data_IF_483151514753
#
_entry.id   IF_483151514753
#
_cell.length_a   1.000
_cell.length_b   1.000
_cell.length_c   1.000
_cell.angle_alpha   90.00
_cell.angle_beta   90.00
_cell.angle_gamma   90.00
#
_symmetry.space_group_name_H-M   'P 1'
#
loop_
_entity.id
_entity.type
_entity.pdbx_description
1 polymer ?
#
# COMPACT_ATOMS: atom_id res chain seq x y z
N UNK A 1 9.51 -30.80 -46.53
CA UNK A 1 9.78 -30.24 -45.17
C UNK A 1 9.96 -28.39 -44.89
N UNK A 2 9.96 -27.23 -46.29
CA UNK A 2 9.62 -26.22 -45.36
C UNK A 2 8.17 -26.08 -44.95
N UNK A 3 7.04 -26.04 -46.37
CA UNK A 3 5.97 -26.58 -45.38
C UNK A 3 5.39 -26.97 -44.39
N UNK A 4 5.76 -27.97 -43.74
CA UNK A 4 5.17 -28.63 -42.68
C UNK A 4 5.90 -27.95 -41.07
N UNK A 5 7.22 -27.29 -41.21
CA UNK A 5 7.46 -26.17 -40.52
C UNK A 5 6.99 -25.27 -39.75
N UNK A 6 6.37 -24.24 -41.84
CA UNK A 6 5.52 -23.37 -41.23
C UNK A 6 4.03 -23.90 -40.50
N UNK A 7 3.46 -24.72 -40.82
CA UNK A 7 2.13 -24.90 -40.21
C UNK A 7 2.55 -25.41 -38.34
N UNK A 8 3.87 -25.72 -38.25
CA UNK A 8 4.02 -26.37 -36.58
C UNK A 8 4.27 -25.04 -36.31
N UNK A 9 4.90 -24.49 -36.39
CA UNK A 9 5.17 -22.45 -35.95
C UNK A 9 4.05 -21.53 -36.25
N UNK A 10 3.15 -21.92 -37.31
CA UNK A 10 1.76 -21.40 -37.25
C UNK A 10 0.70 -21.75 -35.97
N UNK A 11 0.68 -22.97 -35.35
CA UNK A 11 0.09 -23.94 -34.60
C UNK A 11 0.83 -23.02 -32.86
N UNK A 12 2.07 -22.93 -32.97
CA UNK A 12 2.78 -23.18 -31.48
C UNK A 12 2.20 -21.08 -31.62
N UNK A 13 2.69 -20.27 -32.28
CA UNK A 13 1.87 -19.18 -32.00
C UNK A 13 0.49 -19.06 -32.11
N UNK A 14 -0.24 -19.63 -32.40
CA UNK A 14 -1.76 -20.19 -32.25
C UNK A 14 -1.96 -20.21 -30.44
N UNK A 15 -1.67 -21.01 -30.45
CA UNK A 15 -1.27 -21.84 -28.84
C UNK A 15 -1.08 -20.66 -27.58
N UNK A 16 0.31 -19.92 -28.21
CA UNK A 16 1.31 -19.16 -27.35
C UNK A 16 0.09 -17.86 -27.09
N UNK A 17 -0.69 -17.78 -28.04
CA UNK A 17 -1.73 -16.52 -28.18
C UNK A 17 -3.01 -16.84 -27.17
N UNK A 18 -3.28 -18.04 -27.44
CA UNK A 18 -4.53 -18.40 -26.49
C UNK A 18 -4.25 -18.54 -25.19
N UNK A 19 -3.05 -18.96 -24.63
CA UNK A 19 -2.79 -18.73 -23.23
C UNK A 19 -2.51 -17.43 -22.83
N UNK A 20 -1.40 -16.23 -23.88
CA UNK A 20 -1.81 -14.97 -23.53
C UNK A 20 -2.90 -14.46 -23.02
N UNK A 21 -3.72 -14.66 -24.30
CA UNK A 21 -5.40 -14.06 -23.66
C UNK A 21 -6.10 -14.87 -22.72
N UNK A 22 -5.85 -15.77 -22.02
CA UNK A 22 -6.28 -15.95 -21.17
C UNK A 22 -5.73 -15.34 -19.28
N UNK A 23 -4.36 -15.45 -19.84
CA UNK A 23 -3.51 -15.19 -18.90
C UNK A 23 -4.01 -13.19 -18.56
N UNK A 24 -4.09 -13.09 -19.86
CA UNK A 24 -4.73 -11.38 -19.61
C UNK A 24 -5.85 -11.02 -19.43
N UNK A 25 -6.98 -12.01 -19.14
CA UNK A 25 -8.37 -12.11 -18.92
C UNK A 25 -8.53 -12.44 -17.85
N UNK A 26 -7.62 -13.63 -17.08
CA UNK A 26 -8.11 -13.40 -15.78
C UNK A 26 -6.76 -12.50 -14.87
N UNK A 27 -6.51 -11.82 -14.96
CA UNK A 27 -5.68 -10.87 -14.56
C UNK A 27 -6.56 -9.49 -14.81
N UNK A 28 -7.18 -9.44 -15.92
CA UNK A 28 -8.64 -8.28 -16.00
C UNK A 28 -9.31 -8.99 -14.70
N UNK A 29 -9.92 -9.94 -14.51
CA UNK A 29 -10.80 -10.31 -13.90
C UNK A 29 -10.23 -10.75 -12.15
N UNK A 30 -9.45 -10.48 -12.08
CA UNK A 30 -9.15 -10.25 -10.54
C UNK A 30 -8.72 -8.71 -10.28
N UNK A 31 -8.63 -7.69 -11.22
CA UNK A 31 -8.51 -6.37 -11.30
C UNK A 31 -9.88 -6.02 -10.87
N UNK A 32 -10.54 -6.06 -11.87
CA UNK A 32 -11.94 -5.53 -11.64
C UNK A 32 -13.06 -6.61 -10.49
N UNK A 33 -12.86 -7.96 -9.88
CA UNK A 33 -13.41 -8.41 -8.56
C UNK A 33 -12.67 -7.41 -7.54
N UNK A 34 -11.34 -7.54 -7.56
CA UNK A 34 -10.88 -6.78 -6.38
C UNK A 34 -11.35 -5.29 -6.10
N UNK A 35 -11.29 -4.63 -6.92
CA UNK A 35 -11.85 -3.10 -6.79
C UNK A 35 -13.06 -3.10 -6.64
N UNK A 36 -14.26 -3.65 -7.27
CA UNK A 36 -15.62 -4.38 -6.59
C UNK A 36 -15.48 -4.40 -5.59
N UNK A 37 -15.21 -5.71 -4.49
CA UNK A 37 -14.78 -5.63 -3.24
C UNK A 37 -14.45 -4.94 -2.76
N UNK A 38 -13.64 -3.99 -2.78
CA UNK A 38 -13.03 -2.93 -2.05
C UNK A 38 -14.05 -2.07 -2.35
N UNK A 39 -14.88 -1.40 -3.02
CA UNK A 39 -15.48 -0.81 -3.11
C UNK A 39 -16.95 -0.75 -2.22
N UNK A 40 -16.99 -2.18 -2.20
CA UNK A 40 -18.78 -3.03 -1.66
C UNK A 40 -18.24 -2.59 -0.04
N UNK A 41 -17.02 -2.96 0.42
CA UNK A 41 -16.43 -2.95 1.90
C UNK A 41 -16.94 -1.77 2.36
N UNK A 42 -15.84 -0.87 1.36
CA UNK A 42 -15.94 0.91 1.82
C UNK A 42 -17.62 1.38 1.91
N UNK A 43 -18.50 0.91 1.07
CA UNK A 43 -19.46 1.53 1.33
C UNK A 43 -20.65 1.44 2.24
N UNK A 44 -20.31 -0.12 2.90
CA UNK A 44 -20.66 -0.23 4.14
C UNK A 44 -20.20 -0.16 5.61
N UNK A 45 -19.01 -0.09 5.52
CA UNK A 45 -18.19 0.55 6.54
C UNK A 45 -17.38 1.95 6.94
N UNK A 46 -17.56 2.72 5.72
CA UNK A 46 -17.08 4.04 6.01
C UNK A 46 -18.59 5.03 6.06
N UNK A 47 -18.52 5.74 7.06
CA UNK A 47 -19.41 6.74 7.37
C UNK A 47 -18.42 8.37 6.65
N UNK A 48 -18.54 8.85 5.14
CA UNK A 48 -17.87 10.01 5.03
C UNK A 48 -17.98 11.32 5.84
N UNK A 49 -17.66 11.84 6.38
CA UNK A 49 -17.36 13.38 6.44
C UNK A 49 -16.42 14.34 5.29
N UNK A 50 -16.95 14.72 4.59
CA UNK A 50 -16.45 14.60 3.39
C UNK A 50 -15.18 16.25 3.89
N UNK A 51 -15.93 16.76 4.59
CA UNK A 51 -15.20 18.07 4.79
C UNK A 51 -14.06 17.82 6.00
N UNK A 52 -14.29 16.73 6.74
CA UNK A 52 -12.57 16.83 7.69
C UNK A 52 -12.41 15.23 7.70
N UNK A 53 -11.24 14.55 7.23
CA UNK A 53 -11.04 13.05 7.52
C UNK A 53 -11.01 12.45 9.01
N UNK A 54 -10.37 13.61 9.64
CA UNK A 54 -10.38 13.49 11.38
C UNK A 54 -11.78 12.95 11.60
N UNK A 55 -12.69 13.43 11.66
CA UNK A 55 -14.20 12.81 11.81
C UNK A 55 -14.93 11.83 10.95
N UNK A 56 -14.38 11.17 9.76
CA UNK A 56 -14.39 9.93 9.17
C UNK A 56 -14.97 8.64 9.95
N UNK A 57 -15.72 7.95 10.32
CA UNK A 57 -16.15 6.75 11.11
C UNK A 57 -15.71 5.78 9.93
N UNK A 58 -15.03 4.82 10.64
CA UNK A 58 -15.21 3.21 9.82
C UNK A 58 -15.54 2.23 11.09
N UNK A 59 -15.99 1.80 10.69
CA UNK A 59 -16.83 0.26 11.42
C UNK A 59 -16.04 -0.97 11.41
N UNK A 60 -15.14 -1.16 12.45
CA UNK A 60 -14.17 -1.84 12.62
C UNK A 60 -14.92 -2.97 13.40
N UNK A 61 -15.67 -3.19 13.96
CA UNK A 61 -17.07 -4.54 14.40
C UNK A 61 -17.43 -5.00 12.83
N UNK A 62 -18.02 -4.70 11.97
CA UNK A 62 -18.51 -4.84 10.69
C UNK A 62 -16.93 -5.31 9.54
N UNK A 63 -15.58 -4.66 9.73
CA UNK A 63 -14.69 -5.16 9.57
C UNK A 63 -13.99 -6.30 10.13
N UNK A 64 -13.80 -6.56 11.06
CA UNK A 64 -13.80 -7.43 12.31
C UNK A 64 -14.72 -8.99 11.95
N UNK A 65 -15.39 -8.90 11.75
CA UNK A 65 -16.73 -9.89 10.61
C UNK A 65 -16.00 -10.40 9.56
N UNK A 66 -15.65 -9.58 8.65
CA UNK A 66 -15.22 -9.92 7.48
C UNK A 66 -13.82 -10.74 7.52
N UNK A 67 -12.81 -10.11 8.23
CA UNK A 67 -11.44 -10.61 8.42
C UNK A 67 -10.99 -10.50 9.75
N UNK A 68 -10.69 -10.90 10.71
CA UNK A 68 -9.86 -10.55 11.98
C UNK A 68 -8.81 -10.13 12.08
N UNK A 69 -7.84 -10.00 11.10
CA UNK A 69 -7.08 -9.71 10.77
C UNK A 69 -6.52 -8.15 10.47
N UNK A 70 -8.05 -7.64 10.04
CA UNK A 70 -8.02 -6.21 9.57
C UNK A 70 -7.77 -5.60 11.09
N UNK A 71 -6.93 -4.66 10.94
CA UNK A 71 -6.42 -3.74 12.52
C UNK A 71 -6.74 -2.06 12.48
N UNK A 72 -6.48 -1.80 10.82
CA UNK A 72 -6.61 -0.37 10.86
C UNK A 72 -7.70 -0.17 9.34
N UNK A 73 -7.34 0.84 8.80
CA UNK A 73 -7.83 1.42 7.91
C UNK A 73 -7.13 2.88 7.40
N UNK A 74 -6.21 2.66 6.01
CA UNK A 74 -5.60 3.93 5.12
C UNK A 74 -6.75 4.34 4.31
N UNK A 75 -6.55 5.96 4.30
CA UNK A 75 -7.04 7.02 3.41
C UNK A 75 -6.03 8.49 3.20
N UNK A 76 -5.85 8.67 1.93
CA UNK A 76 -5.63 9.65 1.46
C UNK A 76 -5.98 10.34 0.52
N UNK A 77 -6.71 11.19 0.82
CA UNK A 77 -7.35 12.19 0.32
C UNK A 77 -7.06 12.70 -1.26
N UNK A 78 -8.49 12.87 -2.14
CA UNK A 78 -8.01 12.80 -3.56
C UNK A 78 -7.35 12.04 -4.31
N UNK A 79 -7.06 10.49 -3.66
CA UNK A 79 -6.83 9.61 -4.42
C UNK A 79 -7.36 8.01 -4.40
N UNK A 80 -7.20 7.26 -4.96
CA UNK A 80 -7.56 6.12 -4.83
C UNK A 80 -7.26 5.51 -3.73
N UNK A 81 -6.14 5.63 -2.82
CA UNK A 81 -5.30 4.83 -1.68
C UNK A 81 -7.01 5.13 -0.52
N UNK A 82 -8.02 3.75 -0.30
CA UNK A 82 -8.83 3.96 0.58
C UNK A 82 -9.11 2.66 1.12
N UNK A 83 -8.26 2.05 2.14
CA UNK A 83 -8.24 0.18 2.02
C UNK A 83 -8.09 -0.18 3.41
N UNK A 84 -8.68 -1.49 3.99
CA UNK A 84 -8.47 -1.79 5.32
C UNK A 84 -6.74 -2.30 4.92
N UNK A 85 -5.99 -2.13 6.39
CA UNK A 85 -4.76 -2.68 6.43
C UNK A 85 -5.00 -3.68 7.38
N UNK A 86 -4.55 -5.17 7.40
CA UNK A 86 -4.26 -6.32 7.45
C UNK A 86 -3.08 -6.58 8.37
N UNK A 87 -2.56 -7.18 9.32
CA UNK A 87 -1.49 -7.89 10.35
C UNK A 87 -1.73 -9.61 9.83
N UNK A 88 -1.00 -10.00 9.17
CA UNK A 88 -0.78 -11.78 8.99
C UNK A 88 -0.12 -12.22 10.00
N UNK A 89 0.05 -13.64 10.25
CA UNK A 89 0.84 -14.49 10.86
C UNK A 89 2.33 -14.44 10.41
N UNK A 90 2.74 -14.19 9.24
CA UNK A 90 3.63 -13.48 8.45
C UNK A 90 3.60 -12.29 7.40
N UNK A 91 4.99 -12.00 7.25
CA UNK A 91 5.05 -10.29 6.66
C UNK A 91 4.78 -10.56 5.06
N UNK A 92 4.38 -12.07 4.13
CA UNK A 92 4.31 -12.37 2.85
C UNK A 92 2.71 -12.78 2.92
N UNK A 93 1.97 -12.94 4.08
CA UNK A 93 0.62 -13.74 3.99
C UNK A 93 -0.29 -12.68 2.99
N UNK A 94 -0.25 -12.00 3.44
CA UNK A 94 -1.48 -10.72 2.58
C UNK A 94 -0.76 -10.08 1.48
N UNK A 95 0.36 -10.40 1.09
CA UNK A 95 0.87 -10.33 -0.08
C UNK A 95 0.11 -11.17 -1.29
N UNK A 96 -0.26 -11.91 -1.32
CA UNK A 96 -0.97 -12.93 -1.99
C UNK A 96 -3.05 -13.09 -1.76
N UNK A 97 -3.18 -12.28 -0.64
CA UNK A 97 -4.02 -12.58 -0.64
C UNK A 97 -5.33 -11.36 -0.29
N UNK A 98 -6.68 -12.11 -0.71
CA UNK A 98 -7.59 -10.82 -0.15
C UNK A 98 -8.11 -10.89 0.99
N UNK A 99 -9.43 -9.64 1.18
CA UNK A 99 -9.70 -10.03 2.43
C UNK A 99 -10.46 -11.28 3.19
N UNK A 100 -10.86 -11.71 2.34
CA UNK A 100 -11.43 -12.91 2.81
C UNK A 100 -10.22 -14.37 2.82
N UNK A 101 -9.12 -14.30 2.52
CA UNK A 101 -8.22 -15.06 2.54
C UNK A 101 -7.97 -15.72 1.64
N UNK A 102 -8.51 -15.49 0.56
CA UNK A 102 -8.23 -16.43 -1.16
C UNK A 102 -7.24 -15.78 -1.59
N UNK A 103 -6.62 -16.82 -2.41
CA UNK A 103 -5.39 -16.21 -3.02
C UNK A 103 -6.26 -15.38 -4.47
N UNK A 104 -5.18 -14.30 -4.37
CA UNK A 104 -5.44 -12.91 -5.53
C UNK A 104 -4.06 -12.06 -5.65
N UNK A 105 -3.53 -12.33 -6.63
CA UNK A 105 -2.34 -11.52 -7.28
C UNK A 105 -1.95 -10.14 -6.62
N UNK A 106 -4.01 -9.48 -6.63
CA UNK A 106 -3.48 -7.95 -6.17
C UNK A 106 -2.97 -7.93 -5.02
N UNK A 107 -3.30 -9.10 -4.39
CA UNK A 107 -2.86 -8.71 -2.70
C UNK A 107 -4.09 -8.01 -1.64
N UNK A 108 -3.44 -7.48 -0.37
CA UNK A 108 -4.22 -6.27 0.54
C UNK A 108 -3.25 -5.51 0.94
N UNK A 109 -3.75 -4.64 1.46
CA UNK A 109 -2.34 -3.57 1.93
C UNK A 109 -2.51 -4.40 3.36
N UNK A 110 -0.93 -4.61 3.78
CA UNK A 110 -0.67 -5.05 4.93
C UNK A 110 0.54 -4.41 5.68
N UNK A 111 0.83 -4.67 7.07
CA UNK A 111 1.72 -4.06 7.90
C UNK A 111 2.57 -5.57 8.34
N UNK A 112 3.86 -5.14 8.21
CA UNK A 112 4.65 -6.29 9.34
C UNK A 112 4.90 -6.15 10.45
N UNK A 113 3.68 -5.13 10.96
CA UNK A 113 3.59 -4.72 12.70
C UNK A 113 3.67 -6.40 13.17
N UNK A 114 4.12 -6.75 14.40
CA UNK A 114 3.71 -7.91 15.15
C UNK A 114 2.30 -8.44 15.07
N UNK A 115 1.79 -7.15 16.37
CA UNK A 115 0.60 -7.64 16.52
C UNK A 115 -0.52 -6.49 16.37
N UNK A 116 -0.02 -4.70 16.56
CA UNK A 116 -0.83 -4.00 16.33
C UNK A 116 0.43 -2.66 15.50
N UNK A 117 -0.99 -1.61 16.01
CA UNK A 117 0.22 -0.47 14.88
C UNK A 117 0.42 0.13 16.26
N UNK A 118 1.01 -0.22 17.39
CA UNK A 118 1.77 0.53 18.49
C UNK A 118 2.89 0.94 18.22
N UNK A 119 3.83 0.46 17.57
CA UNK A 119 5.37 0.72 17.45
C UNK A 119 5.27 1.69 16.83
N UNK A 120 6.86 2.44 17.21
CA UNK A 120 6.64 4.18 16.88
C UNK A 120 7.05 4.20 15.75
N UNK A 121 7.82 2.97 14.84
CA UNK A 121 7.39 2.81 13.44
C UNK A 121 7.25 2.15 12.34
N UNK A 122 5.92 2.03 11.24
CA UNK A 122 5.43 0.76 11.24
C UNK A 122 5.26 1.22 9.68
N UNK A 123 5.58 0.19 9.04
CA UNK A 123 5.80 -0.08 7.75
C UNK A 123 4.28 -1.02 7.09
N UNK A 124 4.02 -0.23 5.98
CA UNK A 124 2.47 -0.64 5.26
C UNK A 124 2.99 -1.32 3.91
N UNK A 125 2.75 -2.38 3.69
CA UNK A 125 2.45 -2.62 2.35
C UNK A 125 1.58 -2.53 1.06
N UNK A 126 1.75 -2.62 0.00
CA UNK A 126 0.79 -3.09 -0.71
C UNK A 126 1.44 -2.48 -2.59
N UNK A 127 0.55 -3.60 -3.35
CA UNK A 127 1.38 -3.60 -4.43
C UNK A 127 1.24 -2.41 -4.99
N UNK A 128 2.40 -2.14 -6.55
CA UNK A 128 2.07 -1.35 -7.43
C UNK A 128 1.75 -1.51 -8.36
N UNK A 129 -0.05 -1.92 -8.17
CA UNK A 129 -0.65 -2.54 -9.32
C UNK A 129 -1.36 -1.21 -10.20
N UNK A 130 -1.67 -1.46 -11.83
CA UNK A 130 -1.73 -0.87 -13.02
C UNK A 130 -3.33 -0.06 -12.29
N UNK A 131 -3.72 0.55 -12.96
CA UNK A 131 -4.68 1.43 -12.73
C UNK A 131 -5.20 2.04 -11.51
N UNK A 132 -3.74 2.14 -10.92
CA UNK A 132 -3.38 2.96 -9.27
C UNK A 132 -4.65 2.42 -8.24
N UNK A 133 -4.70 1.34 -7.83
CA UNK A 133 -5.34 -0.28 -7.69
C UNK A 133 -4.06 -0.34 -6.69
N UNK A 134 -4.23 -0.36 -5.01
CA UNK A 134 -3.38 -1.25 -3.72
C UNK A 134 -2.42 0.39 -3.92
N UNK A 135 -1.64 0.55 -3.69
CA UNK A 135 -0.31 1.64 -3.56
C UNK A 135 -0.02 1.90 -5.03
N UNK A 136 -0.40 1.51 -6.12
CA UNK A 136 -0.03 2.03 -7.63
C UNK A 136 0.36 3.39 -8.12
N UNK A 137 -1.02 3.83 -6.99
CA UNK A 137 -1.07 5.42 -6.83
C UNK A 137 0.03 6.04 -6.28
N UNK A 138 0.61 5.58 -5.49
CA UNK A 138 2.07 6.00 -4.73
C UNK A 138 2.79 6.73 -6.04
N UNK A 139 3.23 6.31 -6.76
CA UNK A 139 4.11 6.33 -7.44
C UNK A 139 4.35 7.96 -8.27
N UNK A 140 2.75 8.73 -8.55
CA UNK A 140 2.42 9.64 -8.25
C UNK A 140 3.13 10.55 -7.66
N UNK A 141 3.49 10.25 -6.55
CA UNK A 141 4.23 10.97 -5.48
C UNK A 141 5.59 11.39 -6.14
N UNK A 142 5.88 10.84 -6.74
CA UNK A 142 7.45 11.46 -6.96
C UNK A 142 7.16 12.76 -8.26
N UNK A 143 6.50 13.11 -8.38
CA UNK A 143 5.73 14.63 -9.27
C UNK A 143 5.68 15.24 -8.39
N UNK A 144 6.32 16.56 -7.79
CA UNK A 144 6.62 17.48 -6.55
C UNK A 144 4.91 18.23 -6.38
N UNK A 145 4.49 18.62 -7.48
CA UNK A 145 2.81 19.12 -7.46
C UNK A 145 2.23 18.15 -7.13
N UNK A 146 2.16 17.12 -7.33
CA UNK A 146 1.01 15.79 -6.86
C UNK A 146 1.07 15.90 -5.35
N UNK A 147 2.63 15.90 -4.78
CA UNK A 147 2.98 15.58 -3.48
C UNK A 147 2.14 16.71 -2.78
N UNK A 148 2.59 18.15 -2.74
CA UNK A 148 2.26 19.34 -2.37
C UNK A 148 0.34 19.38 -2.39
N UNK A 149 -0.05 18.78 -3.61
CA UNK A 149 -1.73 18.82 -3.58
C UNK A 149 -2.59 17.24 -2.43
N UNK A 150 -1.44 16.62 -1.65
CA UNK A 150 -1.66 15.56 -1.43
C UNK A 150 -1.06 14.82 -0.12
N UNK A 151 -0.70 16.84 0.57
CA UNK A 151 0.35 16.30 1.49
C UNK A 151 -0.03 15.72 2.94
N UNK A 152 -1.18 15.11 3.15
CA UNK A 152 -1.45 14.35 4.40
C UNK A 152 -2.42 12.64 3.74
N UNK A 153 -2.19 11.47 4.79
CA UNK A 153 -3.08 10.61 4.28
C UNK A 153 -3.42 10.48 5.74
N UNK A 154 -4.57 9.22 6.37
CA UNK A 154 -5.27 9.15 7.53
C UNK A 154 -4.87 7.91 7.35
N UNK A 155 -5.06 7.51 8.84
CA UNK A 155 -5.23 6.34 9.89
C UNK A 155 -5.72 5.92 10.56
N UNK A 156 -6.63 5.23 10.42
CA UNK A 156 -8.25 4.84 11.47
C UNK A 156 -7.83 3.46 12.17
N UNK A 157 -8.33 3.75 13.15
CA UNK A 157 -8.03 2.22 14.16
C UNK A 157 -9.57 2.27 14.76
N UNK A 158 -9.51 0.78 15.57
CA UNK A 158 -10.81 1.12 16.52
C UNK A 158 -11.29 2.27 17.28
N UNK A 159 -9.77 2.33 18.02
CA UNK A 159 -9.81 3.92 19.23
C UNK A 159 -9.29 5.04 18.98
N UNK A 160 -8.84 5.32 17.32
CA UNK A 160 -8.70 6.58 17.49
C UNK A 160 -7.82 6.67 15.74
N UNK A 161 -8.42 7.84 15.06
CA UNK A 161 -7.73 8.60 13.90
C UNK A 161 -6.26 9.13 14.31
N UNK A 162 -5.65 8.83 13.55
CA UNK A 162 -4.35 9.92 13.33
C UNK A 162 -4.14 10.20 11.73
N UNK A 163 -4.02 11.83 11.54
CA UNK A 163 -3.40 12.58 10.46
C UNK A 163 -2.22 12.81 10.77
N UNK A 164 -1.24 12.25 9.29
CA UNK A 164 -0.36 12.05 9.24
C UNK A 164 0.48 13.21 8.27
N UNK A 165 1.17 13.78 8.30
CA UNK A 165 2.31 14.85 6.89
C UNK A 165 3.35 13.94 6.74
N UNK A 166 3.19 13.69 5.15
CA UNK A 166 4.38 13.05 4.39
C UNK A 166 5.52 14.62 4.47
N UNK A 167 6.28 13.66 5.05
CA UNK A 167 7.79 14.83 4.87
C UNK A 167 8.62 14.18 4.27
N UNK A 168 9.01 12.85 3.65
CA UNK A 168 10.11 12.24 2.87
C UNK A 168 9.18 11.18 1.74
N UNK A 169 9.89 11.69 0.82
CA UNK A 169 9.58 10.21 -0.26
C UNK A 169 11.13 9.87 -0.80
N UNK A 170 11.48 8.74 -1.10
CA UNK A 170 12.83 8.36 -1.95
C UNK A 170 12.45 6.52 -2.22
N UNK A 171 13.28 5.91 -3.06
CA UNK A 171 13.42 4.91 -3.40
C UNK A 171 15.07 3.82 -2.70
N UNK A 172 14.60 3.10 -2.44
CA UNK A 172 15.52 2.39 -2.12
C UNK A 172 15.52 1.07 -2.17
N UNK A 173 16.72 -0.15 -2.29
CA UNK A 173 16.54 -1.36 -2.48
C UNK A 173 16.29 -1.96 -1.33
N UNK A 174 15.73 -3.17 -1.62
CA UNK A 174 15.22 -4.05 -0.43
C UNK A 174 16.35 -4.32 0.91
N UNK A 175 17.15 -4.21 0.46
CA UNK A 175 18.56 -4.90 1.24
C UNK A 175 18.79 -3.60 2.07
N UNK A 176 18.35 -2.00 1.40
CA UNK A 176 19.03 -0.92 2.41
C UNK A 176 18.45 -1.45 3.74
N UNK A 177 19.14 -0.62 4.82
CA UNK A 177 19.16 -0.22 5.86
C UNK A 177 18.00 -0.01 6.57
N UNK A 178 17.17 0.74 6.08
CA UNK A 178 15.63 1.31 6.21
C UNK A 178 14.68 -0.45 6.36
N UNK A 179 15.34 -1.48 5.77
CA UNK A 179 14.37 -2.54 5.90
C UNK A 179 14.93 -3.18 7.15
N UNK A 180 15.72 -3.29 7.49
CA UNK A 180 16.53 -3.70 8.75
C UNK A 180 15.88 -4.16 10.01
N UNK A 181 15.31 -5.37 10.51
CA UNK A 181 14.73 -5.24 11.46
C UNK A 181 15.46 -5.35 13.20
N UNK A 182 16.31 -3.92 13.21
CA UNK A 182 16.84 -3.45 14.08
C UNK A 182 16.69 -1.87 14.26
N UNK A 183 15.31 -1.54 14.91
CA UNK A 183 14.87 -0.31 15.03
C UNK A 183 15.41 0.62 16.27
N UNK A 184 16.55 -0.13 16.88
CA UNK A 184 17.65 0.73 17.75
C UNK A 184 17.37 2.32 17.07
N UNK A 185 17.85 3.62 18.27
CA UNK A 185 17.92 4.82 17.97
C UNK A 185 18.08 4.77 16.68
N UNK A 186 18.25 4.26 15.46
CA UNK A 186 18.93 4.76 14.20
C UNK A 186 17.62 5.35 13.21
N UNK A 187 16.17 4.78 13.74
CA UNK A 187 15.43 5.08 12.33
C UNK A 187 15.16 6.81 12.22
N UNK A 188 15.79 7.90 12.82
CA UNK A 188 16.01 8.88 13.02
C UNK A 188 17.13 9.43 11.69
N UNK A 189 17.78 8.57 12.20
CA UNK A 189 19.49 8.90 11.49
C UNK A 189 19.03 8.33 10.09
N UNK A 190 18.54 7.04 9.74
CA UNK A 190 18.24 6.52 8.63
C UNK A 190 17.35 7.03 7.76
N UNK A 191 16.55 7.65 8.18
CA UNK A 191 15.44 8.74 7.39
C UNK A 191 16.21 10.08 7.34
N UNK A 192 16.66 10.83 8.20
CA UNK A 192 17.49 11.93 7.77
C UNK A 192 18.74 11.74 6.70
N UNK A 193 18.80 10.44 6.57
CA UNK A 193 20.33 10.34 5.68
C UNK A 193 19.45 10.23 4.46
N UNK A 194 18.50 9.45 4.34
CA UNK A 194 17.10 9.15 3.38
C UNK A 194 17.46 10.44 2.71
N UNK A 195 16.72 11.46 3.35
CA UNK A 195 16.30 12.51 2.96
C UNK A 195 17.35 13.62 2.78
N UNK A 196 18.56 13.36 3.07
CA UNK A 196 19.50 14.03 2.90
C UNK A 196 19.95 14.17 1.59
N UNK A 197 19.35 12.46 0.89
CA UNK A 197 20.20 12.11 -0.02
C UNK A 197 19.38 11.54 -1.13
N UNK A 198 17.64 11.90 -1.24
CA UNK A 198 16.66 12.06 -1.36
C UNK A 198 16.33 12.85 -2.84
N UNK A 199 16.42 12.66 -3.98
CA UNK A 199 16.15 13.81 -5.25
C UNK A 199 14.72 13.89 -5.46
N UNK A 200 13.78 13.77 -4.04
CA UNK A 200 12.12 14.01 -3.94
C UNK A 200 11.94 14.30 -2.81
N UNK A 201 11.05 14.73 -3.02
CA UNK A 201 10.21 15.78 -1.82
C UNK A 201 10.65 15.65 -0.05
N UNK A 202 11.09 16.75 0.53
CA UNK A 202 11.58 16.71 2.00
C UNK A 202 10.94 17.68 2.93
N UNK A 203 10.65 17.41 3.91
CA UNK A 203 10.29 18.35 4.96
C UNK A 203 10.79 17.97 5.93
N UNK A 204 11.56 19.44 6.53
CA UNK A 204 12.37 19.01 7.44
C UNK A 204 11.25 18.90 8.89
N UNK A 205 11.32 17.77 9.50
CA UNK A 205 10.26 17.49 10.70
C UNK A 205 11.17 16.62 11.71
N UNK A 206 11.00 17.56 13.25
CA UNK A 206 11.50 16.87 14.57
C UNK A 206 10.96 15.04 14.36
N UNK A 207 11.60 14.15 14.17
CA UNK A 207 11.37 12.80 13.80
C UNK A 207 11.18 12.23 15.76
N UNK A 208 12.23 13.17 16.39
CA UNK A 208 12.12 12.79 17.85
C UNK A 208 11.23 12.25 18.77
N UNK A 209 10.33 12.65 18.68
CA UNK A 209 9.02 12.06 19.45
C UNK A 209 7.87 12.10 18.59
N UNK A 210 7.85 11.51 17.05
CA UNK A 210 6.46 11.51 16.60
C UNK A 210 6.44 9.87 15.82
N UNK A 211 5.46 9.38 15.77
CA UNK A 211 5.26 7.76 15.28
C UNK A 211 4.99 8.15 13.89
N UNK A 212 5.69 7.34 13.10
CA UNK A 212 5.91 7.45 11.81
C UNK A 212 5.09 6.03 10.86
N UNK A 213 5.02 6.35 9.89
CA UNK A 213 3.85 5.32 8.72
C UNK A 213 4.69 5.43 7.83
N UNK A 214 5.24 4.53 7.57
CA UNK A 214 5.61 4.08 6.01
C UNK A 214 4.91 3.66 4.64
N UNK A 215 4.89 4.19 3.56
CA UNK A 215 3.65 3.74 2.57
C UNK A 215 4.76 2.84 1.95
N UNK A 216 4.86 1.83 1.44
CA UNK A 216 5.92 1.04 0.55
C UNK A 216 4.97 0.25 -0.35
N UNK A 217 5.88 0.10 -1.93
CA UNK A 217 5.69 -0.17 -2.70
C UNK A 217 6.89 -0.63 -3.85
N UNK A 218 6.44 -1.52 -4.77
CA UNK A 218 7.39 -1.82 -6.17
C UNK A 218 7.97 -0.70 -6.60
N UNK A 219 8.77 -0.47 -6.81
CA UNK A 219 9.58 0.93 -7.12
C UNK A 219 9.53 0.37 -9.28
N UNK A 220 8.38 -0.27 -10.13
CA UNK A 220 8.86 -0.36 -11.15
C UNK A 220 7.81 -1.43 -11.18
N UNK A 221 8.10 -2.34 -12.15
CA UNK A 221 7.31 -3.95 -12.39
C UNK A 221 7.59 -4.88 -11.51
N UNK A 222 6.93 -5.59 -11.09
CA UNK A 222 6.81 -6.85 -10.09
C UNK A 222 8.15 -7.92 -10.07
N UNK A 223 8.73 -7.97 -8.96
CA UNK A 223 9.91 -8.70 -8.79
C UNK A 223 11.51 -7.90 -8.82
N UNK A 224 11.13 -6.42 -9.26
CA UNK A 224 12.49 -5.43 -8.96
C UNK A 224 12.41 -5.52 -7.41
N UNK A 225 13.80 -4.99 -7.11
CA UNK A 225 14.54 -5.17 -5.31
C UNK A 225 14.06 -3.25 -4.79
N UNK A 226 14.11 -2.40 -6.17
CA UNK A 226 13.51 -1.33 -5.47
C UNK A 226 12.06 -1.04 -4.83
N UNK A 227 12.01 -0.08 -4.15
CA UNK A 227 10.64 0.10 -3.58
C UNK A 227 10.76 1.53 -2.96
N UNK A 228 9.76 2.15 -3.43
CA UNK A 228 8.76 3.32 -3.73
C UNK A 228 8.58 3.86 -1.62
N UNK A 229 8.97 4.30 -1.42
CA UNK A 229 8.79 5.20 -0.04
C UNK A 229 8.01 6.12 0.23
N UNK A 230 6.63 6.14 0.70
CA UNK A 230 6.22 7.47 1.43
C UNK A 230 5.97 7.73 2.71
N UNK A 231 6.34 8.41 3.45
CA UNK A 231 7.08 8.40 4.90
C UNK A 231 5.61 9.78 5.57
N UNK A 232 5.35 9.39 6.29
CA UNK A 232 4.27 10.30 7.00
C UNK A 232 4.69 10.40 8.72
N UNK A 233 4.42 11.47 9.14
CA UNK A 233 4.34 11.44 10.62
C UNK A 233 3.57 11.72 11.18
N UNK A 234 2.74 11.43 12.33
CA UNK A 234 1.55 11.71 12.82
C UNK A 234 1.90 12.78 13.55
N UNK A 235 0.72 14.14 13.10
CA UNK A 235 0.85 15.49 13.47
C UNK A 235 -0.40 16.08 14.24
N UNK A 236 -1.79 14.82 14.68
CA UNK A 236 -3.06 15.00 14.82
C UNK A 236 -3.46 13.52 15.52
N UNK A 237 -3.92 13.65 16.39
CA UNK A 237 -4.79 12.30 16.91
C UNK A 237 -6.12 12.61 17.28
N UNK A 238 -6.96 11.75 17.05
CA UNK A 238 -8.32 12.05 17.65
C UNK A 238 -8.86 10.75 18.46
N UNK A 239 -9.06 10.99 19.25
CA UNK A 239 -9.52 9.48 20.08
C UNK A 239 -10.65 9.60 20.18
N UNK A 240 -11.23 7.94 19.35
CA UNK A 240 -12.69 7.63 19.03
C UNK A 240 -13.34 6.79 20.13
N UNK A 241 -14.66 7.19 21.10
CA UNK A 241 -15.15 6.82 21.84
C UNK A 241 -16.63 5.94 21.33
#
# INVERSE_FOLDING_TARGET
MRKGISVIVGIIFLLATIVFLYLAFNEAKYSIDTKEKNKAIREVVVTENENNPLNRKIDFHKLKNENKDIVAWIYIPGTTVDYPILIGDTNEEYLYKDLEGNYNPLGSIFSDAKKDLSEDHIKIYGHNMREFQMFGELRKFLNKEYMEEHEKFYIYTENKTMECDIFSIFICDIYDSFFSNNPGSDLVEVLENKNVNSNYYTKNKDLSSGKVFSLITCNGVEGTVERLVVNGIVTKQKIMF
#
